data_IF_676579923220
#
_entry.id   IF_676579923220
#
_cell.length_a   1.000
_cell.length_b   1.000
_cell.length_c   1.000
_cell.angle_alpha   90.00
_cell.angle_beta   90.00
_cell.angle_gamma   90.00
#
_symmetry.space_group_name_H-M   'P 1'
#
loop_
_entity.id
_entity.type
_entity.pdbx_description
1 polymer ?
#
# COMPACT_ATOMS: atom_id res chain seq x y z
N UNK A 1 14.61 -5.75 -22.94
CA UNK A 1 12.81 -5.59 -21.77
C UNK A 1 12.79 -4.39 -20.50
N UNK A 2 11.87 -3.67 -20.73
CA UNK A 2 12.03 -2.61 -19.73
C UNK A 2 11.48 -2.91 -18.01
N UNK A 3 12.76 -2.56 -17.14
CA UNK A 3 12.25 -3.42 -15.76
C UNK A 3 11.01 -2.90 -15.03
N UNK A 4 10.27 -3.76 -14.07
CA UNK A 4 9.01 -3.32 -13.91
C UNK A 4 8.71 -2.17 -12.99
N UNK A 5 10.09 -2.36 -12.18
CA UNK A 5 10.55 -0.81 -11.53
C UNK A 5 11.25 -0.44 -11.79
N UNK A 6 11.52 1.25 -12.84
CA UNK A 6 12.21 1.63 -13.42
C UNK A 6 11.91 3.04 -13.31
N UNK A 7 12.82 4.53 -13.45
CA UNK A 7 12.77 5.88 -13.04
C UNK A 7 11.14 6.03 -14.34
N UNK A 8 10.73 5.39 -15.11
CA UNK A 8 9.42 5.87 -15.60
C UNK A 8 8.45 4.84 -15.11
N UNK A 9 8.53 4.27 -14.10
CA UNK A 9 7.56 3.52 -13.72
C UNK A 9 6.09 4.57 -13.59
N UNK A 10 5.49 4.41 -14.12
CA UNK A 10 3.80 4.93 -14.44
C UNK A 10 3.58 5.89 -15.25
N UNK A 11 4.77 6.54 -16.16
CA UNK A 11 4.59 7.50 -16.79
C UNK A 11 5.25 6.95 -17.84
N UNK A 12 3.57 6.77 -18.78
CA UNK A 12 3.72 5.88 -19.54
C UNK A 12 3.94 6.69 -21.46
N UNK A 13 3.64 7.64 -21.12
CA UNK A 13 3.95 8.69 -21.96
C UNK A 13 5.38 9.85 -22.15
N UNK A 14 5.93 10.46 -22.89
CA UNK A 14 6.68 11.38 -23.20
C UNK A 14 6.28 12.70 -22.26
N UNK A 15 5.17 12.89 -22.52
CA UNK A 15 4.25 14.53 -21.73
C UNK A 15 4.45 13.70 -20.65
N UNK A 16 4.03 12.51 -20.10
CA UNK A 16 3.67 12.41 -18.25
C UNK A 16 5.79 12.43 -17.88
N UNK A 17 6.58 12.02 -18.64
CA UNK A 17 7.76 12.10 -17.91
C UNK A 17 8.07 13.50 -18.14
N UNK A 18 7.96 14.37 -19.23
CA UNK A 18 8.32 16.04 -19.06
C UNK A 18 7.47 16.47 -17.61
N UNK A 19 6.37 16.46 -18.15
CA UNK A 19 5.74 16.93 -16.95
C UNK A 19 6.02 16.77 -15.60
N UNK A 20 6.34 15.70 -15.14
CA UNK A 20 6.77 15.30 -13.61
C UNK A 20 8.13 15.64 -13.77
N UNK A 21 9.03 15.75 -14.56
CA UNK A 21 10.53 15.93 -14.65
C UNK A 21 10.86 17.33 -14.39
N UNK A 22 9.74 18.21 -14.88
CA UNK A 22 9.82 19.67 -15.06
C UNK A 22 9.41 20.38 -14.27
N UNK A 23 8.35 19.56 -13.73
CA UNK A 23 7.03 20.45 -12.33
C UNK A 23 6.82 19.50 -11.12
N UNK A 24 6.62 18.49 -10.96
CA UNK A 24 6.31 17.40 -10.05
C UNK A 24 7.69 16.88 -9.27
N UNK A 25 8.40 16.34 -9.50
CA UNK A 25 9.48 15.67 -9.05
C UNK A 25 10.04 16.07 -7.94
N UNK A 26 10.25 17.45 -7.81
CA UNK A 26 10.89 18.02 -6.91
C UNK A 26 9.82 19.01 -6.11
N UNK A 27 8.54 19.05 -6.19
CA UNK A 27 7.56 19.21 -6.00
C UNK A 27 7.59 19.03 -3.88
N UNK A 28 7.30 20.12 -3.23
CA UNK A 28 6.74 19.32 -1.61
C UNK A 28 5.62 18.48 -1.75
N UNK A 29 5.98 17.54 -1.36
CA UNK A 29 4.44 16.48 -0.77
C UNK A 29 3.52 17.03 0.72
N UNK A 30 2.37 17.03 0.41
CA UNK A 30 1.38 18.25 1.45
C UNK A 30 0.46 16.73 1.46
N UNK A 31 1.19 15.62 2.05
CA UNK A 31 0.21 14.40 2.06
C UNK A 31 -0.97 15.03 3.27
N UNK A 32 -2.33 14.96 3.34
CA UNK A 32 -3.20 15.63 4.18
C UNK A 32 -4.36 14.34 4.50
N UNK A 33 -3.79 13.29 3.52
CA UNK A 33 -4.73 12.11 3.88
C UNK A 33 -4.16 10.54 4.51
N UNK A 34 -4.30 10.15 5.59
CA UNK A 34 -3.68 8.49 5.78
C UNK A 34 -5.07 7.96 6.22
N UNK A 35 -4.27 6.59 6.53
CA UNK A 35 -5.24 5.51 7.15
C UNK A 35 -4.71 5.39 8.23
N UNK A 36 -4.01 6.27 8.66
CA UNK A 36 -2.95 5.94 10.75
C UNK A 36 -3.94 6.41 11.08
N UNK A 37 -4.11 5.42 12.45
CA UNK A 37 -5.08 6.15 13.50
C UNK A 37 -4.27 7.21 13.91
N UNK A 38 -4.95 8.43 14.08
CA UNK A 38 -4.22 10.04 14.70
C UNK A 38 -4.07 9.81 16.48
N UNK A 39 -4.63 9.09 17.21
CA UNK A 39 -4.28 8.17 18.60
C UNK A 39 -2.58 7.85 18.39
N UNK A 40 -2.34 7.09 17.31
CA UNK A 40 -1.09 6.39 17.50
C UNK A 40 0.43 7.05 16.87
N UNK A 41 -0.32 7.91 16.46
CA UNK A 41 0.75 9.62 16.14
C UNK A 41 1.17 10.17 17.52
N UNK A 42 -0.40 10.68 17.77
CA UNK A 42 0.12 11.40 18.99
C UNK A 42 0.79 10.68 20.47
N UNK A 43 0.79 9.48 20.67
CA UNK A 43 1.24 8.38 21.69
C UNK A 43 2.42 8.06 21.32
N UNK A 44 2.88 7.81 20.08
CA UNK A 44 4.71 7.71 19.43
C UNK A 44 4.20 5.92 19.63
N UNK A 45 3.31 5.45 19.33
CA UNK A 45 2.76 3.95 19.41
C UNK A 45 3.89 3.41 18.38
N UNK A 46 4.97 2.20 19.38
CA UNK A 46 5.56 1.35 18.89
C UNK A 46 4.80 0.21 18.82
N UNK A 47 4.96 -0.30 16.81
CA UNK A 47 4.85 -1.45 16.60
C UNK A 47 5.77 -2.80 16.36
N UNK A 48 5.35 -3.99 16.96
CA UNK A 48 6.57 -5.16 17.03
C UNK A 48 6.31 -5.58 15.60
N UNK A 49 5.44 -5.49 14.37
CA UNK A 49 5.79 -5.72 12.92
C UNK A 49 5.24 -5.05 11.90
N UNK A 50 5.26 -5.49 11.09
CA UNK A 50 4.95 -4.77 9.55
C UNK A 50 3.50 -4.56 9.48
N UNK A 51 2.55 -6.17 10.04
CA UNK A 51 1.23 -6.78 10.09
C UNK A 51 0.46 -5.55 10.55
N UNK A 52 1.06 -4.85 12.25
CA UNK A 52 0.02 -4.25 12.69
C UNK A 52 0.28 -2.62 12.21
N UNK A 53 1.56 -2.24 11.69
CA UNK A 53 1.46 -1.16 10.97
C UNK A 53 0.66 -1.31 9.59
N UNK A 54 0.37 -1.87 9.08
CA UNK A 54 0.00 -1.75 7.36
C UNK A 54 -1.34 -2.60 7.10
N UNK A 55 -2.04 -3.66 8.33
CA UNK A 55 -3.37 -4.28 8.57
C UNK A 55 -3.65 -4.02 9.17
N UNK A 56 -3.10 -4.28 10.18
CA UNK A 56 -4.18 -3.66 11.76
C UNK A 56 -5.04 -2.68 11.35
N UNK A 57 -5.46 -1.65 11.23
CA UNK A 57 -6.49 -0.97 10.85
C UNK A 57 -7.26 -0.96 9.54
N UNK A 58 -6.48 -0.75 8.65
CA UNK A 58 -6.37 -0.34 7.16
C UNK A 58 -7.86 -1.48 6.37
N UNK A 59 -9.06 -1.44 6.17
CA UNK A 59 -10.22 -1.67 5.70
C UNK A 59 -9.91 -2.17 4.35
N UNK A 60 -9.41 -0.68 3.60
CA UNK A 60 -9.10 -1.15 1.85
C UNK A 60 -8.23 -2.33 1.78
N UNK A 61 -7.43 -2.14 2.11
CA UNK A 61 -6.38 -3.50 2.23
C UNK A 61 -7.27 -4.78 2.38
N UNK A 62 -8.07 -4.96 3.15
CA UNK A 62 -8.85 -5.89 3.96
C UNK A 62 -9.69 -6.35 2.58
N UNK A 63 -10.36 -5.05 2.01
CA UNK A 63 -11.04 -5.00 1.12
C UNK A 63 -10.48 -6.04 -0.69
N UNK A 64 -9.53 -5.46 -0.71
CA UNK A 64 -8.41 -6.01 -1.65
C UNK A 64 -8.24 -7.86 -1.31
N UNK A 65 -8.35 -8.19 -0.45
CA UNK A 65 -7.65 -9.91 0.30
C UNK A 65 -9.39 -9.96 -0.34
N UNK A 66 -10.27 -9.72 0.05
CA UNK A 66 -11.40 -10.58 0.05
C UNK A 66 -11.76 -10.55 -1.68
N UNK A 67 -11.63 -9.11 -2.09
CA UNK A 67 -12.24 -9.41 -3.84
C UNK A 67 -10.83 -10.60 -4.26
N UNK A 68 -10.00 -10.56 -4.00
CA UNK A 68 -8.55 -11.78 -4.47
C UNK A 68 -9.37 -13.05 -3.91
N UNK A 69 -10.34 -13.08 -3.21
CA UNK A 69 -10.75 -14.36 -2.67
C UNK A 69 -9.55 -15.14 -1.38
N UNK A 70 -8.84 -14.17 -0.43
CA UNK A 70 -8.88 -14.60 0.52
C UNK A 70 -9.73 -14.75 1.68
N UNK A 71 -9.42 -16.20 2.20
CA UNK A 71 -10.41 -16.48 3.48
C UNK A 71 -10.21 -15.15 4.30
N UNK A 72 -11.75 -14.61 5.21
CA UNK A 72 -11.65 -13.80 6.18
C UNK A 72 -10.94 -14.76 7.55
N UNK A 73 -10.44 -15.73 7.93
CA UNK A 73 -9.55 -16.23 8.44
C UNK A 73 -7.87 -15.72 8.95
N UNK A 74 -7.90 -15.21 7.82
CA UNK A 74 -6.86 -14.52 7.29
C UNK A 74 -6.23 -13.15 7.32
N UNK A 75 -7.52 -12.47 7.37
CA UNK A 75 -7.54 -10.93 6.96
C UNK A 75 -8.47 -10.39 8.25
N UNK A 76 -9.00 -10.46 9.23
CA UNK A 76 -9.46 -10.28 10.74
C UNK A 76 -10.09 -11.46 11.56
N UNK A 77 -9.87 -12.49 11.07
CA UNK A 77 -9.76 -13.76 11.65
C UNK A 77 -8.91 -14.55 12.69
N UNK A 78 -8.68 -15.52 13.36
CA UNK A 78 -7.46 -15.62 14.27
C UNK A 78 -6.26 -16.16 14.05
N UNK A 79 -6.01 -16.27 12.41
CA UNK A 79 -4.44 -16.73 11.76
C UNK A 79 -3.54 -15.57 12.65
N UNK A 80 -2.20 -16.50 12.40
CA UNK A 80 -1.20 -15.48 13.37
C UNK A 80 -0.88 -14.24 12.16
N UNK A 81 -0.36 -13.03 12.69
CA UNK A 81 -0.06 -11.96 11.87
C UNK A 81 0.59 -12.28 10.85
N UNK A 82 1.58 -13.11 10.80
CA UNK A 82 2.91 -13.43 10.03
C UNK A 82 2.20 -14.29 8.76
N UNK A 83 1.28 -14.57 8.72
CA UNK A 83 0.45 -15.66 7.86
C UNK A 83 -0.66 -14.90 7.34
N UNK A 84 -1.41 -13.79 7.73
CA UNK A 84 -2.49 -13.07 7.25
C UNK A 84 -1.42 -12.14 6.65
N UNK A 85 -0.15 -11.18 6.82
CA UNK A 85 0.58 -10.73 5.99
C UNK A 85 1.26 -11.32 4.74
N UNK A 86 1.48 -12.69 5.08
CA UNK A 86 1.56 -13.48 3.76
C UNK A 86 0.90 -13.51 2.74
N UNK A 87 -0.41 -13.56 3.26
CA UNK A 87 -1.47 -13.64 1.97
C UNK A 87 -1.83 -12.40 1.49
N UNK A 88 -2.06 -11.17 2.12
CA UNK A 88 -1.45 -9.51 1.61
C UNK A 88 0.01 -9.90 0.22
N UNK A 89 0.92 -10.13 0.73
CA UNK A 89 2.15 -10.23 0.10
C UNK A 89 1.71 -10.95 -1.39
N UNK A 90 0.87 -12.14 -1.20
CA UNK A 90 0.39 -12.81 -2.07
C UNK A 90 -0.65 -11.84 -3.23
N UNK A 91 -1.40 -11.10 -2.73
CA UNK A 91 -2.24 -10.61 -3.29
C UNK A 91 -1.41 -9.01 -3.92
N UNK A 92 -0.52 -8.58 -3.14
CA UNK A 92 -0.08 -7.07 -3.57
C UNK A 92 0.43 -7.78 -5.73
N UNK A 93 0.84 -8.37 -5.85
CA UNK A 93 1.59 -8.55 -7.67
C UNK A 93 -0.45 -8.25 -8.39
N UNK A 94 -1.36 -9.05 -7.23
CA UNK A 94 -2.62 -8.89 -8.57
C UNK A 94 -3.44 -7.42 -8.39
N UNK A 95 -2.95 -6.34 -7.58
CA UNK A 95 -2.91 -5.01 -7.45
C UNK A 95 -1.82 -4.17 -8.68
N UNK A 96 -1.97 -4.72 -9.44
CA UNK A 96 -0.79 -3.70 -10.38
C UNK A 96 -2.06 -3.18 -11.30
N UNK A 97 -1.80 -1.39 -11.32
CA UNK A 97 -2.95 -0.45 -12.05
C UNK A 97 -3.76 -0.41 -11.14
N UNK A 98 -3.61 -0.54 -10.35
CA UNK A 98 -5.00 -0.51 -9.15
C UNK A 98 -4.62 0.50 -8.47
N UNK A 99 -5.75 1.56 -8.55
CA UNK A 99 -5.15 3.12 -7.81
C UNK A 99 -5.81 3.45 -6.46
N UNK A 100 -5.66 2.40 -5.72
CA UNK A 100 -5.98 2.59 -4.58
C UNK A 100 -4.81 1.85 -3.91
#
# INVERSE_FOLDING_TARGET
>A
MKAFMDRDFLLSTDTAKRLYRDHAENAPILDYHCHINPQEIAEDRRFDNIFQVWLGGDHYKWRQMRINGVPEEYITGDRPEREKFQKWAETLPKLIGNPL
#
